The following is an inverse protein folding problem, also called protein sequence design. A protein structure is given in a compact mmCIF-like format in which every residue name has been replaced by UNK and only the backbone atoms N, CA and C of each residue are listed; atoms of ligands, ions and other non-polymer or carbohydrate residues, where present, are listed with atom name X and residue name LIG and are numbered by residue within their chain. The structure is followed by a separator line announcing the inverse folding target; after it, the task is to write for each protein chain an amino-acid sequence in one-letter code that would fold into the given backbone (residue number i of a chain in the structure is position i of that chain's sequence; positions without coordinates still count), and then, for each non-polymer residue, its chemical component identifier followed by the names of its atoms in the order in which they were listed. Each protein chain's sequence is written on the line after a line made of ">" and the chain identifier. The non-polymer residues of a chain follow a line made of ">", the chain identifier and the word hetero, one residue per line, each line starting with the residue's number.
data_IF_238998225594
#
_entry.id   IF_238998225594
#
_cell.length_a   1.000
_cell.length_b   1.000
_cell.length_c   1.000
_cell.angle_alpha   90.00
_cell.angle_beta   90.00
_cell.angle_gamma   90.00
#
_symmetry.space_group_name_H-M   'P 1'
#
loop_
_entity.id
_entity.type
_entity.pdbx_description
1 polymer ?
#
# COMPACT_ATOMS: atom_id res chain seq x y z
N UNK A 1 -0.76 -16.12 11.76
CA UNK A 1 -1.18 -14.95 12.28
C UNK A 1 -1.13 -13.53 11.93
N UNK A 2 -2.38 -13.18 12.64
CA UNK A 2 -3.02 -11.54 11.90
C UNK A 2 -1.87 -10.71 12.03
N UNK A 3 -0.92 -10.17 11.19
CA UNK A 3 -0.15 -8.75 11.51
C UNK A 3 -0.46 -7.52 11.72
N UNK A 4 -1.36 -7.27 12.02
CA UNK A 4 -2.10 -5.88 12.54
C UNK A 4 -3.01 -5.55 13.32
N UNK A 5 -3.42 -6.99 13.67
CA UNK A 5 -4.09 -7.02 14.95
C UNK A 5 -2.58 -7.69 16.32
N UNK A 6 -1.24 -7.48 15.77
CA UNK A 6 -0.24 -8.21 16.27
C UNK A 6 0.13 -6.51 17.23
N UNK A 7 0.55 -7.32 18.12
CA UNK A 7 1.12 -5.90 19.17
C UNK A 7 2.31 -5.92 18.96
N UNK A 8 2.92 -6.49 18.74
CA UNK A 8 4.29 -6.39 18.03
C UNK A 8 4.80 -5.36 17.26
N UNK A 9 3.94 -5.34 16.31
CA UNK A 9 3.63 -4.02 15.40
C UNK A 9 3.51 -2.81 15.60
N UNK A 10 2.71 -2.66 16.58
CA UNK A 10 2.24 -1.18 17.14
C UNK A 10 3.01 -1.16 18.40
N UNK A 11 4.37 -1.99 19.23
CA UNK A 11 4.45 -1.64 20.00
C UNK A 11 6.05 -1.26 19.38
N UNK A 12 6.26 -1.96 18.34
CA UNK A 12 7.62 -1.80 17.54
C UNK A 12 7.53 -0.36 17.18
N UNK A 13 5.98 0.05 16.64
CA UNK A 13 5.77 1.75 15.59
C UNK A 13 6.27 2.53 16.67
N UNK A 14 6.74 2.73 17.90
CA UNK A 14 7.00 3.93 18.54
C UNK A 14 5.94 5.14 18.91
N UNK A 15 4.51 4.91 18.24
CA UNK A 15 3.81 5.95 17.95
C UNK A 15 3.01 5.98 19.45
N UNK A 16 3.52 6.36 19.91
CA UNK A 16 2.91 7.16 21.66
C UNK A 16 1.48 7.38 21.11
N UNK A 17 0.59 7.29 21.91
CA UNK A 17 -0.83 7.88 21.98
C UNK A 17 -0.46 9.24 21.83
N UNK A 18 -1.26 10.03 21.21
CA UNK A 18 -0.94 11.64 20.69
C UNK A 18 -2.37 12.26 21.36
N UNK A 19 -1.94 13.00 22.25
CA UNK A 19 -3.29 13.67 23.12
C UNK A 19 -4.51 14.17 21.83
N UNK A 20 -4.06 14.57 20.48
CA UNK A 20 -4.83 14.35 19.49
C UNK A 20 -4.26 13.96 18.07
N UNK A 21 -5.21 13.38 17.55
CA UNK A 21 -4.76 12.89 16.16
C UNK A 21 -4.79 14.42 15.48
N UNK A 22 -3.25 14.56 14.67
CA UNK A 22 -2.88 15.25 13.97
C UNK A 22 -3.86 15.92 12.65
N UNK A 23 -4.44 14.66 12.94
CA UNK A 23 -5.55 15.37 11.10
C UNK A 23 -6.69 15.49 10.87
N UNK A 24 -7.88 15.01 12.02
CA UNK A 24 -8.97 14.90 12.64
C UNK A 24 -9.16 15.45 13.57
N UNK A 25 -8.16 15.76 14.66
CA UNK A 25 -8.38 16.95 16.31
C UNK A 25 -9.24 15.56 16.97
N UNK A 26 -9.16 14.54 16.66
CA UNK A 26 -9.91 13.84 17.73
C UNK A 26 -8.93 13.62 18.99
N UNK A 27 -9.67 14.07 20.00
CA UNK A 27 -8.56 13.47 21.08
C UNK A 27 -8.16 12.00 21.51
N UNK A 28 -7.45 11.56 22.31
CA UNK A 28 -6.36 10.53 22.36
C UNK A 28 -6.79 9.40 21.50
N UNK A 29 -5.81 9.74 20.34
CA UNK A 29 -5.29 8.50 19.41
C UNK A 29 -4.65 7.97 19.64
N UNK A 30 -4.75 6.45 19.37
CA UNK A 30 -4.01 5.33 19.39
C UNK A 30 -3.58 5.21 17.80
N UNK A 31 -2.10 4.45 17.84
CA UNK A 31 -1.97 4.17 15.99
C UNK A 31 -2.77 3.01 15.72
N UNK A 32 -3.45 2.42 16.02
CA UNK A 32 -4.63 1.87 14.92
C UNK A 32 -5.67 3.15 14.70
N UNK A 33 -5.98 4.17 15.48
CA UNK A 33 -6.41 5.37 14.72
C UNK A 33 -5.52 6.20 13.87
N UNK A 34 -4.22 6.66 14.06
CA UNK A 34 -3.70 7.21 13.16
C UNK A 34 -3.41 6.79 11.83
N UNK A 35 -3.37 4.93 12.25
CA UNK A 35 -2.29 4.00 10.68
C UNK A 35 -3.67 3.67 9.86
N UNK A 36 -4.74 3.60 10.81
CA UNK A 36 -5.78 2.74 9.83
C UNK A 36 -7.25 3.11 9.82
N UNK A 37 -7.40 4.26 10.91
CA UNK A 37 -9.03 4.67 10.90
C UNK A 37 -9.11 6.56 10.64
N UNK A 38 -7.99 7.04 10.39
CA UNK A 38 -8.12 8.26 10.33
C UNK A 38 -8.12 8.62 8.68
N UNK A 39 -9.11 10.02 8.68
CA UNK A 39 -9.64 10.38 7.44
C UNK A 39 -8.59 10.47 6.19
N UNK A 40 -7.29 10.79 6.59
CA UNK A 40 -6.36 10.60 5.80
C UNK A 40 -5.83 9.51 5.34
N UNK A 41 -5.51 8.40 5.92
CA UNK A 41 -5.16 7.04 5.70
C UNK A 41 -6.37 6.32 4.92
N UNK A 42 -7.86 6.88 4.54
CA UNK A 42 -8.49 5.83 3.93
C UNK A 42 -8.57 5.70 2.69
N UNK A 43 -7.68 6.91 2.08
CA UNK A 43 -7.85 6.91 0.54
C UNK A 43 -6.81 5.59 0.14
N UNK A 44 -5.58 5.28 0.87
CA UNK A 44 -5.00 4.40 0.81
C UNK A 44 -5.54 3.04 0.49
N UNK A 45 -6.06 3.20 1.93
CA UNK A 45 -7.01 1.64 2.04
C UNK A 45 -7.89 1.18 1.49
N UNK A 46 -8.77 2.56 0.96
CA UNK A 46 -9.77 2.12 -0.12
C UNK A 46 -9.30 2.04 -1.73
N UNK A 47 -7.77 2.31 -2.05
CA UNK A 47 -7.39 2.00 -3.07
C UNK A 47 -6.75 -0.01 -2.79
N UNK A 48 -5.88 0.28 -2.13
CA UNK A 48 -5.35 -0.86 -1.61
C UNK A 48 -6.29 -1.88 -1.89
N UNK A 49 -7.80 -2.07 -1.48
CA UNK A 49 -8.59 -3.01 -1.18
C UNK A 49 -9.57 -3.23 -2.55
N UNK A 50 -9.41 -2.09 -3.59
CA UNK A 50 -9.89 -2.15 -4.83
C UNK A 50 -8.60 -2.93 -5.40
N UNK A 51 -7.50 -2.59 -5.32
CA UNK A 51 -6.49 -3.46 -5.78
C UNK A 51 -6.47 -5.03 -5.75
N UNK A 52 -6.39 -5.00 -4.25
CA UNK A 52 -6.43 -6.47 -4.10
C UNK A 52 -7.79 -7.19 -4.43
N UNK A 53 -8.95 -6.76 -4.38
CA UNK A 53 -10.21 -7.15 -4.94
C UNK A 53 -9.80 -7.57 -6.53
N UNK A 54 -9.01 -6.42 -7.96
CA UNK A 54 -9.06 -7.35 -8.83
C UNK A 54 -7.96 -8.43 -8.68
N UNK A 55 -6.79 -8.14 -7.93
CA UNK A 55 -5.75 -9.39 -7.71
C UNK A 55 -6.22 -10.34 -7.81
N UNK A 56 -7.85 -10.84 -6.80
CA UNK A 56 -7.76 -12.08 -5.99
C UNK A 56 -9.44 -12.36 -6.59
N UNK A 57 -9.94 -11.75 -7.73
CA UNK A 57 -11.09 -11.75 -8.52
C UNK A 57 -11.13 -13.84 -8.81
N UNK A 58 -12.52 -14.07 -8.42
CA UNK A 58 -13.46 -13.72 -8.03
C UNK A 58 -14.14 -13.22 -6.48
N UNK A 59 -12.87 -13.50 -5.94
CA UNK A 59 -13.10 -13.06 -4.21
C UNK A 59 -12.74 -11.66 -4.06
N UNK A 60 -14.23 -11.25 -3.34
CA UNK A 60 -13.86 -10.09 -2.77
C UNK A 60 -13.49 -9.90 -1.10
N UNK A 61 -12.92 -8.51 -0.75
CA UNK A 61 -12.11 -8.57 -0.01
C UNK A 61 -12.75 -7.08 1.22
N UNK A 62 -12.31 -7.41 2.68
CA UNK A 62 -12.87 -6.39 3.45
C UNK A 62 -11.87 -5.61 3.63
N UNK A 63 -12.46 -4.54 4.31
CA UNK A 63 -11.44 -3.79 4.81
C UNK A 63 -10.51 -4.62 5.94
N UNK A 64 -11.16 -5.11 6.66
CA UNK A 64 -10.85 -6.39 7.56
C UNK A 64 -9.09 -7.27 7.28
N UNK A 65 -9.51 -7.82 5.83
CA UNK A 65 -8.97 -8.57 5.94
C UNK A 65 -7.50 -7.86 4.40
N UNK A 66 -7.72 -6.56 4.56
CA UNK A 66 -6.80 -5.72 4.02
C UNK A 66 -5.51 -5.62 4.56
N UNK A 67 -6.17 -5.05 6.40
CA UNK A 67 -5.83 -5.03 7.44
C UNK A 67 -5.61 -6.60 7.84
N UNK A 68 -5.28 -7.01 8.66
CA UNK A 68 -4.22 -8.13 9.36
C UNK A 68 -3.72 -8.92 7.73
N UNK A 69 -3.80 -9.10 6.78
CA UNK A 69 -2.89 -9.32 5.53
C UNK A 69 -3.98 -10.31 5.32
N UNK A 70 -3.78 -11.26 3.65
CA UNK A 70 -4.28 -12.03 3.29
C UNK A 70 -3.46 -13.59 3.49
N UNK A 71 -4.29 -14.58 3.62
CA UNK A 71 -3.50 -15.93 3.75
C UNK A 71 -3.50 -16.53 2.13
N UNK A 72 -2.59 -16.70 1.59
CA UNK A 72 -2.09 -17.90 0.32
C UNK A 72 -1.06 -17.62 0.33
N UNK A 73 -0.14 -18.25 -1.10
CA UNK A 73 0.90 -18.79 -1.41
C UNK A 73 1.16 -18.50 -2.62
N UNK A 74 -0.22 -18.31 -3.39
CA UNK A 74 0.01 -17.75 -5.08
C UNK A 74 0.87 -16.15 -5.27
N UNK A 75 1.13 -16.17 -6.83
CA UNK A 75 1.80 -14.56 -6.95
C UNK A 75 1.00 -13.92 -6.02
N UNK A 76 -0.28 -13.58 -6.93
CA UNK A 76 -1.31 -12.59 -6.42
C UNK A 76 -2.01 -12.75 -5.15
N UNK A 77 -1.47 -13.39 -3.89
CA UNK A 77 -1.66 -13.57 -2.74
C UNK A 77 -0.74 -12.69 -2.02
N UNK A 78 0.97 -13.11 -2.75
CA UNK A 78 1.67 -12.81 -2.34
C UNK A 78 2.12 -11.27 -2.34
N UNK A 79 1.80 -10.78 -3.69
CA UNK A 79 1.63 -9.24 -4.40
C UNK A 79 0.44 -8.30 -3.57
N UNK A 80 -0.69 -8.98 -3.43
CA UNK A 80 -1.97 -8.42 -2.69
C UNK A 80 -0.69 -8.44 -0.99
N UNK A 81 0.02 -9.55 -0.51
CA UNK A 81 0.51 -8.73 0.99
C UNK A 81 1.81 -7.69 0.98
N UNK A 82 2.08 -7.56 -0.68
CA UNK A 82 3.34 -7.01 -0.39
C UNK A 82 2.83 -5.19 -0.57
N UNK A 83 1.55 -5.21 -1.37
CA UNK A 83 0.93 -4.06 -1.60
C UNK A 83 0.32 -3.43 0.04
N UNK A 84 -0.10 -4.09 0.79
CA UNK A 84 -0.75 -4.19 2.11
C UNK A 84 0.29 -3.91 3.22
N UNK A 85 1.57 -4.56 3.11
CA UNK A 85 2.77 -4.06 3.91
C UNK A 85 3.24 -2.91 3.40
N UNK A 86 3.55 -2.28 2.13
CA UNK A 86 3.62 -1.28 1.73
C UNK A 86 3.28 0.07 1.84
N UNK A 87 1.75 -0.14 1.78
CA UNK A 87 0.82 0.48 2.39
C UNK A 87 0.91 0.66 4.10
N UNK A 88 0.93 -0.19 4.80
CA UNK A 88 1.55 0.07 6.10
C UNK A 88 2.78 0.96 6.48
N UNK A 89 3.70 0.18 5.48
CA UNK A 89 4.91 1.26 5.85
C UNK A 89 5.05 2.75 5.65
N UNK A 90 4.42 2.67 4.05
CA UNK A 90 4.30 4.20 3.96
C UNK A 90 3.24 4.93 4.76
N UNK A 91 2.47 4.89 5.23
CA UNK A 91 1.29 5.82 5.85
C UNK A 91 2.25 5.90 7.44
N UNK A 92 2.55 5.17 7.90
CA UNK A 92 3.98 4.99 9.40
C UNK A 92 4.48 5.97 8.85
N UNK A 93 5.48 5.77 8.22
CA UNK A 93 6.72 6.29 7.72
C UNK A 93 6.34 8.28 7.69
N UNK A 94 5.22 8.16 7.17
CA UNK A 94 4.73 10.17 6.94
C UNK A 94 4.13 10.12 7.75
N UNK A 95 3.08 9.56 8.89
CA UNK A 95 2.59 10.48 10.10
C UNK A 95 3.54 10.06 11.23
N UNK A 96 4.81 9.70 11.00
CA UNK A 96 6.06 9.67 12.21
C UNK A 96 6.66 11.33 11.68
N UNK A 97 7.07 11.32 10.82
CA UNK A 97 7.61 12.16 10.38
C UNK A 97 6.81 14.03 10.07
N UNK A 98 5.76 13.50 10.08
CA UNK A 98 4.39 14.46 10.52
C UNK A 98 4.62 15.10 12.15
N UNK A 99 4.02 14.15 12.73
CA UNK A 99 4.86 13.96 14.19
C UNK A 99 5.58 14.34 14.69
N UNK A 100 7.02 14.19 14.08
CA UNK A 100 8.37 14.38 14.81
C UNK A 100 8.74 15.72 14.09
N UNK A 101 8.15 16.58 12.92
CA UNK A 101 8.51 17.97 12.15
C UNK A 101 7.06 18.66 12.70
N UNK A 102 6.20 18.28 13.17
CA UNK A 102 4.96 19.20 13.58
C UNK A 102 4.29 19.56 11.97
N UNK A 103 3.93 18.31 11.13
CA UNK A 103 3.71 18.68 9.79
C UNK A 103 2.52 18.31 9.03
N UNK A 104 1.75 19.02 8.25
CA UNK A 104 0.57 18.09 7.76
C UNK A 104 0.88 18.15 6.20
N UNK A 105 0.81 16.72 6.32
CA UNK A 105 1.32 16.16 4.86
C UNK A 105 -0.09 16.46 4.43
N UNK A 106 -0.89 16.70 2.93
CA UNK A 106 -2.09 17.00 2.63
C UNK A 106 -2.56 15.45 1.93
N UNK A 107 -1.66 14.99 1.50
CA UNK A 107 -1.84 13.53 0.44
C UNK A 107 -1.02 12.81 0.97
N UNK A 108 -1.78 11.77 1.06
CA UNK A 108 -0.99 10.40 2.08
C UNK A 108 -1.32 9.86 0.66
N UNK A 109 -2.29 9.85 -0.13
CA UNK A 109 -2.67 8.92 -1.39
C UNK A 109 -1.64 8.88 -2.17
N UNK A 110 -1.35 9.83 -2.69
CA UNK A 110 -0.49 10.66 -4.02
C UNK A 110 0.77 10.24 -3.50
N UNK A 111 1.14 10.51 -2.46
CA UNK A 111 2.79 9.96 -2.14
C UNK A 111 2.70 8.45 -2.01
N UNK A 112 1.89 7.70 -1.67
CA UNK A 112 1.47 6.22 -1.50
C UNK A 112 1.17 5.60 -3.18
N UNK A 113 0.98 6.33 -4.24
CA UNK A 113 0.87 5.87 -5.80
C UNK A 113 2.72 6.15 -5.95
N UNK A 114 2.62 7.54 -5.86
CA UNK A 114 4.22 8.14 -6.42
C UNK A 114 5.31 7.01 -5.80
N UNK A 115 5.01 6.53 -4.90
CA UNK A 115 5.96 5.53 -4.26
C UNK A 115 5.70 4.18 -4.74
N UNK A 116 4.94 3.62 -5.25
CA UNK A 116 4.69 2.34 -5.96
C UNK A 116 4.87 2.56 -7.55
N UNK A 117 4.42 3.36 -7.85
CA UNK A 117 4.75 3.70 -9.43
C UNK A 117 6.37 3.73 -9.57
N UNK A 118 7.18 4.33 -8.80
CA UNK A 118 8.61 4.46 -8.74
C UNK A 118 9.25 3.11 -8.62
N UNK A 119 8.42 2.38 -7.40
CA UNK A 119 8.82 0.99 -7.18
C UNK A 119 8.80 0.30 -8.50
N UNK A 120 7.72 0.52 -9.13
CA UNK A 120 7.69 -0.60 -10.54
C UNK A 120 8.49 -0.27 -11.24
N UNK A 121 9.09 1.08 -11.71
CA UNK A 121 9.63 1.96 -13.11
C UNK A 121 11.08 1.18 -12.52
N UNK A 122 11.74 0.96 -11.17
CA UNK A 122 13.02 0.17 -10.59
C UNK A 122 12.99 -0.64 -11.28
N UNK A 123 12.09 -1.27 -10.72
CA UNK A 123 11.97 -3.05 -10.99
C UNK A 123 12.12 -3.25 -12.24
N UNK A 124 11.18 -2.36 -13.41
CA UNK A 124 11.18 -2.82 -14.90
C UNK A 124 12.93 -2.48 -15.22
N UNK A 125 13.31 -1.44 -15.03
CA UNK A 125 14.73 -1.36 -15.61
C UNK A 125 15.67 -2.32 -14.86
N UNK A 126 15.29 -2.83 -13.57
CA UNK A 126 16.37 -3.80 -13.31
C UNK A 126 16.09 -4.80 -14.31
N UNK A 127 14.95 -5.43 -14.46
CA UNK A 127 14.44 -6.39 -14.99
C UNK A 127 14.72 -6.61 -16.66
N UNK A 128 14.89 -4.95 -17.22
CA UNK A 128 15.58 -5.03 -18.74
C UNK A 128 16.65 -5.17 -18.20
N UNK A 129 17.87 -4.97 -17.85
CA UNK A 129 18.92 -4.96 -17.46
C UNK A 129 19.80 -6.43 -17.23
N UNK A 130 18.47 -7.09 -16.94
CA UNK A 130 18.92 -8.81 -16.68
C UNK A 130 18.19 -9.48 -17.38
N UNK A 131 17.86 -9.01 -18.83
CA UNK A 131 17.28 -10.05 -19.72
C UNK A 131 16.31 -10.95 -19.26
N UNK A 132 15.32 -10.38 -18.71
CA UNK A 132 14.15 -11.43 -18.10
C UNK A 132 12.94 -10.46 -17.72
N UNK A 133 12.45 -10.25 -18.27
CA UNK A 133 11.33 -8.98 -18.89
C UNK A 133 10.04 -10.11 -18.36
N UNK A 134 10.09 -11.31 -19.01
CA UNK A 134 8.93 -12.45 -18.43
C UNK A 134 8.72 -12.37 -17.35
N UNK A 135 9.68 -12.38 -16.39
CA UNK A 135 9.74 -12.79 -14.37
C UNK A 135 9.22 -11.57 -14.18
N UNK A 136 9.06 -9.93 -14.79
CA UNK A 136 8.58 -8.91 -14.87
C UNK A 136 7.11 -8.94 -15.01
N UNK A 137 6.81 -9.48 -15.67
CA UNK A 137 5.21 -9.40 -16.48
C UNK A 137 4.76 -10.49 -15.65
N UNK A 138 5.46 -11.52 -14.80
CA UNK A 138 5.02 -13.05 -14.39
C UNK A 138 4.51 -12.37 -12.59
N UNK A 139 5.46 -11.43 -12.51
CA UNK A 139 4.55 -10.47 -10.63
C UNK A 139 4.22 -9.11 -10.81
N UNK A 140 4.53 -8.49 -11.52
CA UNK A 140 4.25 -6.96 -11.69
C UNK A 140 2.42 -7.33 -12.93
N UNK A 141 2.66 -7.80 -13.80
CA UNK A 141 1.66 -7.94 -15.10
C UNK A 141 0.46 -9.09 -14.79
N UNK A 142 0.38 -9.36 -13.17
CA UNK A 142 -0.61 -10.21 -13.07
C UNK A 142 -1.70 -9.40 -13.08
N UNK A 143 -2.59 -9.79 -14.28
CA UNK A 143 -4.25 -9.50 -14.77
C UNK A 143 -4.42 -7.90 -14.97
N UNK A 144 -3.11 -7.38 -15.52
CA UNK A 144 -2.64 -5.77 -15.68
C UNK A 144 -2.98 -5.42 -14.43
N UNK A 145 -3.25 -5.54 -13.24
CA UNK A 145 -3.60 -4.75 -11.94
C UNK A 145 -2.87 -3.70 -11.83
N UNK A 146 -1.72 -4.20 -11.54
CA UNK A 146 -0.68 -2.65 -11.50
C UNK A 146 -0.08 -2.22 -13.07
N UNK A 147 0.06 -2.76 -13.83
CA UNK A 147 0.70 -2.50 -15.08
C UNK A 147 0.85 -3.49 -15.62
N UNK A 148 1.14 -3.09 -17.38
CA UNK A 148 1.10 -4.19 -18.72
C UNK A 148 2.14 -3.68 -19.40
N UNK A 149 3.04 -4.22 -20.13
CA UNK A 149 3.65 -3.81 -20.94
C UNK A 149 3.21 -3.91 -22.35
N UNK A 150 2.39 -3.00 -23.47
CA UNK A 150 2.58 -2.75 -24.68
C UNK A 150 3.99 -3.35 -25.78
N UNK A 151 3.32 -3.99 -26.80
CA UNK A 151 4.72 -4.55 -27.83
C UNK A 151 5.70 -3.87 -27.80
N UNK A 152 6.02 -2.89 -27.49
CA UNK A 152 7.23 -1.73 -27.89
C UNK A 152 7.97 -2.26 -26.42
N UNK A 153 7.25 -2.95 -25.39
CA UNK A 153 7.73 -3.09 -23.90
C UNK A 153 7.49 -1.62 -23.21
N UNK A 154 6.95 -0.62 -23.33
CA UNK A 154 6.47 0.54 -22.48
C UNK A 154 5.20 -0.38 -21.90
N UNK A 155 5.69 0.60 -20.45
CA UNK A 155 5.01 0.76 -19.42
C UNK A 155 3.71 1.30 -19.56
N UNK A 156 2.37 0.60 -19.31
CA UNK A 156 0.84 1.10 -19.32
C UNK A 156 0.78 0.69 -17.67
N UNK A 157 -0.48 1.71 -17.08
CA UNK A 157 -0.50 1.23 -15.60
C UNK A 157 -2.13 0.55 -15.97
N UNK A 158 -2.59 -0.58 -14.36
CA UNK A 158 -3.84 -0.55 -14.43
C UNK A 158 -4.82 0.47 -14.07
N UNK A 159 -5.85 0.16 -14.43
CA UNK A 159 -7.17 1.36 -13.83
C UNK A 159 -7.42 1.99 -12.61
N UNK A 160 -6.53 0.97 -11.43
CA UNK A 160 -6.35 1.19 -9.91
C UNK A 160 -5.47 1.96 -9.87
N UNK A 161 -4.49 2.56 -10.67
CA UNK A 161 -3.67 3.70 -10.69
C UNK A 161 -3.51 4.87 -11.54
N UNK A 162 -4.01 5.05 -12.99
CA UNK A 162 -4.78 5.70 -13.33
C UNK A 162 -5.28 7.17 -12.75
N UNK A 163 -5.15 7.85 -13.12
CA UNK A 163 -5.36 9.70 -12.03
C UNK A 163 -6.51 9.85 -13.04
N UNK A 164 -7.60 9.53 -11.72
CA UNK A 164 -9.43 10.46 -11.88
C UNK A 164 -8.96 11.22 -11.25
#
# INVERSE_FOLDING_TARGET
>A
MNRLADPIFLHHAKLKATDACHYCLKPRCDAMHMVIKSPQVQGIWQLVRRTCDALLYPRTTTLCMVISGIRGKKETEVLANFLISFARSTIYNITIKDIENDKRTPNFKDIFTTRIKKRIITELAWYRSKDSIEKFVAWWGINNVFCSLNKDKCLTWGECWEEN
#
